data_IF_102615376783
#
_entry.id   IF_102615376783
#
_cell.length_a   1.000
_cell.length_b   1.000
_cell.length_c   1.000
_cell.angle_alpha   90.00
_cell.angle_beta   90.00
_cell.angle_gamma   90.00
#
_symmetry.space_group_name_H-M   'P 1'
#
loop_
_entity.id
_entity.type
_entity.pdbx_description
1 polymer ?
#
# COMPACT_ATOMS: atom_id res chain seq x y z
N UNK A 1 -1.22 55.89 10.11
CA UNK A 1 -1.43 56.15 11.40
C UNK A 1 -3.19 56.08 11.44
N UNK A 2 -3.66 54.79 12.22
CA UNK A 2 -4.46 54.13 12.62
C UNK A 2 -4.50 52.70 12.45
N UNK A 3 -3.50 52.23 13.48
CA UNK A 3 -5.02 51.29 14.77
C UNK A 3 -4.79 49.92 14.35
N UNK A 4 -4.18 49.33 15.17
CA UNK A 4 -4.26 47.26 15.48
C UNK A 4 -5.39 46.90 15.85
N UNK A 5 -5.72 45.92 14.98
CA UNK A 5 -6.81 45.01 15.67
C UNK A 5 -5.89 43.84 15.54
N UNK A 6 -5.20 43.08 16.21
CA UNK A 6 -4.55 41.53 16.19
C UNK A 6 -5.39 41.16 17.27
N UNK A 7 -5.87 40.10 17.00
CA UNK A 7 -7.01 38.82 17.53
C UNK A 7 -5.72 37.79 17.94
N UNK A 8 -5.10 38.24 19.54
CA UNK A 8 -4.73 37.52 20.40
C UNK A 8 -5.67 36.15 20.26
N UNK A 9 -5.53 34.89 20.64
CA UNK A 9 -6.42 33.57 21.36
C UNK A 9 -5.40 32.82 21.79
N UNK A 10 -4.37 33.42 23.11
CA UNK A 10 -4.54 32.36 24.35
C UNK A 10 -5.22 32.23 24.92
N UNK A 11 -5.51 31.11 25.24
CA UNK A 11 -5.20 30.42 26.83
C UNK A 11 -5.95 29.43 27.08
N UNK A 12 -5.02 28.39 27.67
CA UNK A 12 -5.72 27.49 29.00
C UNK A 12 -5.34 26.12 28.80
N UNK A 13 -4.69 25.37 29.17
CA UNK A 13 -4.64 24.05 29.36
C UNK A 13 -4.26 24.12 31.19
N UNK A 14 -4.28 22.93 31.88
CA UNK A 14 -4.90 21.13 32.23
C UNK A 14 -5.73 21.65 33.19
N UNK A 15 -5.97 20.66 34.04
CA UNK A 15 -5.33 19.44 34.21
C UNK A 15 -5.85 17.80 34.23
N UNK A 16 -4.77 16.53 33.61
CA UNK A 16 -4.93 15.29 33.37
C UNK A 16 -5.82 15.08 34.93
N UNK A 17 -6.80 14.50 35.05
CA UNK A 17 -7.07 13.46 36.25
C UNK A 17 -8.64 12.72 36.02
N UNK A 18 -8.18 12.32 34.84
CA UNK A 18 -9.85 10.70 35.06
C UNK A 18 -9.53 9.23 34.87
N UNK A 19 -7.97 8.61 34.63
CA UNK A 19 -7.92 7.98 34.20
C UNK A 19 -7.79 6.47 34.65
N UNK A 20 -8.17 6.68 36.11
CA UNK A 20 -8.24 5.32 36.93
C UNK A 20 -9.10 4.94 38.05
N UNK A 21 -9.83 5.31 37.16
CA UNK A 21 -11.33 4.62 37.77
C UNK A 21 -12.83 3.45 37.20
N UNK A 22 -12.15 2.85 36.55
CA UNK A 22 -12.68 2.11 35.66
C UNK A 22 -12.45 0.05 35.47
N UNK A 23 -12.08 -0.41 36.67
CA UNK A 23 -11.76 -1.83 36.85
C UNK A 23 -11.33 -2.44 37.82
N UNK A 24 -12.04 -2.18 39.02
CA UNK A 24 -12.34 -2.70 40.09
C UNK A 24 -13.72 -3.87 40.04
N UNK A 25 -13.32 -5.36 39.40
CA UNK A 25 -14.68 -6.26 40.04
C UNK A 25 -13.65 -6.94 39.02
N UNK A 26 -13.39 -7.75 39.48
CA UNK A 26 -13.72 -9.39 39.83
C UNK A 26 -12.55 -10.51 39.69
N UNK A 27 -12.11 -11.07 40.91
CA UNK A 27 -11.43 -12.66 40.88
C UNK A 27 -10.29 -12.59 41.03
N UNK A 28 -9.07 -12.18 42.03
CA UNK A 28 -8.74 -13.26 42.81
C UNK A 28 -8.14 -14.73 42.36
N UNK A 29 -7.30 -15.69 41.95
CA UNK A 29 -6.87 -16.89 41.82
C UNK A 29 -5.52 -16.54 42.13
N UNK A 30 -4.32 -16.99 42.94
CA UNK A 30 -3.06 -17.30 42.97
C UNK A 30 -3.15 -18.83 42.52
N UNK A 31 -2.00 -19.32 41.87
CA UNK A 31 -1.63 -20.27 41.82
C UNK A 31 0.02 -20.40 41.59
N UNK A 32 0.87 -20.60 42.47
CA UNK A 32 2.22 -20.64 42.44
C UNK A 32 2.73 -22.00 42.44
N UNK A 33 3.53 -22.78 41.03
CA UNK A 33 4.05 -23.76 41.61
C UNK A 33 5.60 -23.46 41.12
N UNK A 34 6.27 -24.41 41.48
CA UNK A 34 8.01 -23.90 41.64
C UNK A 34 8.59 -24.16 40.81
N UNK A 35 10.03 -23.73 41.08
CA UNK A 35 10.89 -23.98 39.67
C UNK A 35 11.37 -25.60 40.47
N UNK A 36 11.78 -26.31 39.32
CA UNK A 36 12.53 -27.76 39.56
C UNK A 36 13.94 -27.37 39.68
N UNK A 37 14.35 -28.45 40.94
CA UNK A 37 15.99 -28.25 41.41
C UNK A 37 16.59 -29.27 41.14
N UNK A 38 17.43 -29.24 40.44
CA UNK A 38 18.96 -30.67 39.83
C UNK A 38 18.94 -31.61 40.76
N UNK A 39 18.84 -32.99 40.32
CA UNK A 39 19.23 -34.24 41.11
C UNK A 39 20.55 -34.92 40.47
N UNK A 40 21.96 -35.00 40.75
CA UNK A 40 22.99 -35.61 40.43
C UNK A 40 22.50 -36.88 40.06
N UNK A 41 23.12 -37.72 39.28
CA UNK A 41 23.81 -39.25 39.06
C UNK A 41 23.54 -40.10 40.01
N UNK A 42 23.94 -41.28 39.56
CA UNK A 42 24.82 -42.19 39.33
C UNK A 42 24.52 -43.57 38.49
N UNK A 43 25.92 -43.64 37.93
CA UNK A 43 26.17 -44.95 37.18
C UNK A 43 25.82 -45.13 35.43
N UNK A 44 27.38 -44.80 34.45
CA UNK A 44 27.43 -45.95 33.48
C UNK A 44 27.84 -46.99 33.57
N UNK A 45 27.61 -48.00 32.19
CA UNK A 45 28.98 -48.19 31.38
C UNK A 45 27.99 -47.97 29.80
N UNK A 46 29.03 -47.22 28.82
CA UNK A 46 29.61 -47.73 27.70
C UNK A 46 28.67 -48.78 26.89
N UNK A 47 28.03 -48.74 25.87
CA UNK A 47 29.27 -49.54 24.22
C UNK A 47 28.04 -48.97 23.08
N UNK A 48 28.66 -48.66 21.76
CA UNK A 48 28.00 -48.65 20.71
C UNK A 48 26.58 -48.82 20.12
N UNK A 49 26.95 -48.15 18.60
CA UNK A 49 26.19 -48.36 17.82
C UNK A 49 25.54 -47.40 17.18
N UNK A 50 25.21 -47.02 16.07
CA UNK A 50 24.77 -46.51 14.92
C UNK A 50 23.26 -47.07 14.81
N UNK A 51 22.21 -46.19 14.59
CA UNK A 51 21.31 -46.55 13.70
C UNK A 51 20.37 -44.92 13.47
N UNK A 52 19.85 -44.52 12.70
CA UNK A 52 18.81 -44.16 12.08
C UNK A 52 17.14 -43.79 12.74
N UNK A 53 16.74 -42.81 13.37
CA UNK A 53 15.32 -42.37 13.66
C UNK A 53 15.19 -41.05 13.07
N UNK A 54 15.25 -40.22 12.37
CA UNK A 54 14.29 -39.27 12.32
C UNK A 54 13.23 -38.92 11.72
N UNK A 55 11.98 -39.45 12.32
CA UNK A 55 10.88 -38.88 11.75
C UNK A 55 10.69 -37.42 11.61
N UNK A 56 10.73 -37.06 10.79
CA UNK A 56 10.33 -35.30 10.05
C UNK A 56 8.53 -35.73 9.88
N UNK A 57 8.28 -34.77 10.25
CA UNK A 57 7.05 -35.08 10.36
C UNK A 57 6.55 -34.19 8.76
N UNK A 58 5.34 -34.33 8.09
CA UNK A 58 5.05 -33.88 7.09
C UNK A 58 4.95 -32.14 7.00
N UNK A 59 5.95 -31.86 6.53
CA UNK A 59 5.75 -30.22 6.19
C UNK A 59 5.71 -29.48 4.81
N UNK A 60 4.35 -30.28 4.50
CA UNK A 60 3.67 -30.35 2.81
C UNK A 60 3.16 -28.37 2.86
N UNK A 61 4.50 -27.45 2.66
CA UNK A 61 3.38 -25.95 2.14
C UNK A 61 4.82 -25.54 1.97
N UNK A 62 6.02 -25.92 1.50
CA UNK A 62 7.33 -25.20 1.27
C UNK A 62 7.69 -25.26 0.13
N UNK A 63 7.71 -25.85 -0.55
CA UNK A 63 8.29 -26.01 -2.19
C UNK A 63 7.97 -26.17 -2.95
N UNK A 64 6.11 -25.78 -2.94
CA UNK A 64 5.35 -26.17 -4.28
C UNK A 64 5.99 -24.19 -5.17
N UNK A 65 5.80 -23.50 -3.98
CA UNK A 65 5.73 -21.88 -4.02
C UNK A 65 6.78 -21.31 -4.45
N UNK A 66 7.86 -22.24 -4.58
CA UNK A 66 9.51 -21.42 -4.49
C UNK A 66 9.19 -21.86 -6.28
N UNK A 67 8.93 -22.70 -7.27
CA UNK A 67 8.95 -23.19 -8.36
C UNK A 67 8.27 -22.07 -9.08
N UNK A 68 7.34 -21.69 -8.66
CA UNK A 68 6.20 -20.71 -9.58
C UNK A 68 6.91 -19.09 -9.44
N UNK A 69 7.59 -18.95 -7.77
CA UNK A 69 8.58 -17.19 -8.35
C UNK A 69 9.41 -17.43 -9.15
N UNK A 70 10.18 -18.41 -9.56
CA UNK A 70 11.40 -18.28 -10.10
C UNK A 70 10.96 -18.49 -11.83
N UNK A 71 9.67 -19.26 -11.93
CA UNK A 71 9.47 -19.25 -13.00
C UNK A 71 8.73 -18.14 -13.88
N UNK A 72 7.97 -17.30 -13.16
CA UNK A 72 7.38 -16.36 -13.29
C UNK A 72 8.36 -15.05 -13.30
N UNK A 73 9.14 -14.87 -12.70
CA UNK A 73 10.27 -13.91 -12.36
C UNK A 73 11.11 -14.57 -14.00
N UNK A 74 11.46 -15.46 -14.47
CA UNK A 74 12.25 -15.82 -16.02
C UNK A 74 11.05 -15.20 -16.67
N UNK A 75 9.83 -15.71 -17.09
CA UNK A 75 9.02 -15.56 -17.93
C UNK A 75 8.77 -13.90 -17.99
N UNK A 76 8.81 -12.64 -16.67
CA UNK A 76 8.70 -11.53 -16.84
C UNK A 76 10.34 -10.96 -17.17
N UNK A 77 11.68 -11.65 -16.90
CA UNK A 77 12.73 -11.60 -18.03
C UNK A 77 12.32 -11.34 -19.24
N UNK A 78 11.95 -12.61 -19.42
CA UNK A 78 11.47 -13.00 -21.13
C UNK A 78 10.92 -11.55 -22.05
N UNK A 79 9.29 -11.28 -21.33
CA UNK A 79 8.82 -10.21 -21.58
C UNK A 79 9.77 -9.20 -21.46
N UNK A 80 10.63 -8.81 -20.44
CA UNK A 80 10.97 -7.37 -20.50
C UNK A 80 11.95 -7.31 -21.58
N UNK A 81 13.05 -8.71 -22.62
CA UNK A 81 13.53 -8.15 -23.16
C UNK A 81 13.40 -7.46 -24.59
N UNK A 82 14.46 -6.61 -25.21
CA UNK A 82 14.11 -5.44 -26.12
C UNK A 82 14.61 -4.46 -25.84
N UNK A 83 15.37 -3.72 -26.31
CA UNK A 83 16.10 -2.15 -26.11
C UNK A 83 14.42 -1.34 -26.03
N UNK A 84 13.26 -1.71 -26.68
CA UNK A 84 12.75 -0.87 -26.63
C UNK A 84 11.31 -1.27 -25.42
N UNK A 85 11.72 -1.73 -24.61
CA UNK A 85 10.71 -1.86 -23.29
C UNK A 85 11.04 -0.69 -22.55
N UNK A 86 10.14 -0.38 -22.40
CA UNK A 86 10.19 0.72 -20.64
C UNK A 86 9.03 -0.16 -19.74
N UNK A 87 9.49 0.01 -18.76
CA UNK A 87 8.49 -0.84 -17.54
C UNK A 87 7.04 0.00 -17.25
N UNK A 88 6.06 -0.41 -17.35
CA UNK A 88 4.71 0.02 -16.92
C UNK A 88 4.31 0.81 -15.99
N UNK A 89 3.54 1.75 -16.17
CA UNK A 89 3.37 2.43 -14.67
C UNK A 89 1.59 2.26 -14.40
N UNK A 90 1.44 1.49 -13.51
CA UNK A 90 -0.47 1.90 -13.21
C UNK A 90 -0.80 3.03 -12.82
N UNK A 91 -1.71 3.77 -13.35
CA UNK A 91 -2.34 4.74 -12.64
C UNK A 91 -4.16 4.84 -11.96
N UNK A 92 -3.93 4.11 -10.87
CA UNK A 92 -5.27 4.18 -10.50
C UNK A 92 -6.05 5.24 -9.88
N UNK A 93 -7.19 5.54 -10.28
CA UNK A 93 -8.16 6.88 -10.12
C UNK A 93 -9.48 6.54 -9.99
N UNK A 94 -9.96 6.76 -8.66
CA UNK A 94 -10.84 6.79 -7.80
C UNK A 94 -11.91 7.93 -8.71
N UNK A 95 -13.04 7.39 -9.26
CA UNK A 95 -14.05 8.67 -9.46
C UNK A 95 -15.11 9.67 -7.99
N UNK A 96 -14.53 9.35 -7.10
CA UNK A 96 -13.72 10.12 -5.92
C UNK A 96 -13.28 11.77 -6.40
N UNK A 97 -11.97 11.24 -6.89
CA UNK A 97 -11.43 12.20 -7.08
C UNK A 97 -12.31 13.25 -8.08
N UNK A 98 -11.63 14.96 -7.16
CA UNK A 98 -12.58 16.16 -8.52
C UNK A 98 -12.05 16.33 -9.66
N UNK A 99 -13.51 15.87 -10.14
CA UNK A 99 -13.25 15.93 -12.34
C UNK A 99 -12.23 14.98 -12.96
N UNK A 100 -12.39 13.83 -11.93
CA UNK A 100 -11.80 11.74 -12.29
C UNK A 100 -11.53 11.79 -13.72
N UNK A 101 -12.53 12.69 -14.55
CA UNK A 101 -12.83 12.24 -15.82
C UNK A 101 -11.95 12.61 -17.01
N UNK A 102 -11.29 13.92 -16.50
CA UNK A 102 -9.93 14.77 -17.08
C UNK A 102 -8.68 14.24 -16.65
N UNK A 103 -8.84 13.90 -15.37
CA UNK A 103 -7.05 13.11 -14.86
C UNK A 103 -6.48 12.70 -16.07
N UNK A 104 -6.89 11.60 -17.41
CA UNK A 104 -6.68 11.51 -18.33
C UNK A 104 -5.81 11.84 -18.96
N UNK A 105 -6.32 13.27 -19.36
CA UNK A 105 -5.99 14.64 -20.10
C UNK A 105 -4.62 15.44 -19.83
N UNK A 106 -4.80 14.94 -18.54
CA UNK A 106 -3.45 15.88 -18.15
C UNK A 106 -2.50 14.83 -17.76
N UNK A 107 -2.77 14.07 -18.31
CA UNK A 107 -1.23 12.64 -17.91
C UNK A 107 -0.51 13.33 -19.00
N UNK A 108 0.90 13.27 -18.80
CA UNK A 108 1.87 13.34 -20.18
C UNK A 108 1.71 12.31 -21.10
N UNK A 109 2.40 13.19 -21.97
CA UNK A 109 1.91 12.41 -23.15
C UNK A 109 3.04 11.60 -24.12
N UNK A 110 4.39 12.30 -23.29
CA UNK A 110 5.64 11.92 -24.19
C UNK A 110 6.01 10.47 -23.71
N UNK A 111 5.46 9.91 -22.39
CA UNK A 111 5.69 8.75 -21.49
C UNK A 111 4.49 8.02 -22.02
N UNK A 112 4.38 6.90 -23.16
CA UNK A 112 3.51 5.64 -23.17
C UNK A 112 3.42 4.87 -22.19
N UNK A 113 4.10 4.12 -21.06
CA UNK A 113 4.18 3.47 -20.00
C UNK A 113 3.28 3.92 -19.54
N UNK A 114 2.53 4.97 -19.07
CA UNK A 114 1.49 5.46 -18.21
C UNK A 114 0.44 5.04 -18.20
N UNK A 115 -0.20 3.93 -17.83
CA UNK A 115 -1.82 2.92 -18.29
C UNK A 115 -2.95 3.71 -16.81
N UNK A 116 -3.38 4.70 -17.21
CA UNK A 116 -4.38 4.62 -16.44
C UNK A 116 -6.07 4.31 -16.93
N UNK A 117 -6.19 3.78 -15.11
CA UNK A 117 -7.16 3.21 -15.42
C UNK A 117 -8.38 3.84 -14.01
N UNK A 118 -9.23 4.58 -14.53
CA UNK A 118 -10.48 5.10 -14.10
C UNK A 118 -11.20 3.70 -13.28
N UNK A 119 -11.23 4.13 -11.98
CA UNK A 119 -12.74 2.90 -11.72
C UNK A 119 -13.97 3.89 -10.57
N UNK A 120 -14.71 2.75 -10.79
CA UNK A 120 -16.04 3.52 -9.58
C UNK A 120 -15.80 3.18 -8.20
N UNK A 121 -15.49 4.18 -7.59
CA UNK A 121 -15.40 3.86 -5.74
C UNK A 121 -16.88 3.36 -5.23
N UNK A 122 -18.31 3.86 -6.24
CA UNK A 122 -19.11 3.58 -5.26
C UNK A 122 -19.84 1.99 -5.46
N UNK A 123 -18.88 1.54 -7.15
CA UNK A 123 -19.94 -0.22 -7.83
C UNK A 123 -18.86 -0.85 -7.92
N UNK A 124 -17.66 -0.34 -8.26
CA UNK A 124 -16.59 -1.66 -8.65
C UNK A 124 -15.98 -2.18 -7.20
N UNK A 125 -15.60 -3.59 -7.47
CA UNK A 125 -15.09 -4.56 -6.79
C UNK A 125 -13.37 -4.64 -6.74
N UNK A 126 -13.23 -5.24 -6.00
CA UNK A 126 -11.76 -5.38 -6.13
C UNK A 126 -11.33 -6.02 -7.26
N UNK A 127 -11.98 -7.16 -7.44
CA UNK A 127 -11.65 -8.02 -8.84
C UNK A 127 -11.69 -7.60 -9.66
N UNK A 128 -13.13 -6.31 -10.32
CA UNK A 128 -12.77 -5.47 -11.11
C UNK A 128 -11.46 -4.70 -11.54
N UNK A 129 -11.17 -4.13 -9.93
CA UNK A 129 -9.74 -3.34 -10.51
C UNK A 129 -9.15 -4.36 -10.83
N UNK A 130 -8.29 -5.46 -10.25
CA UNK A 130 -6.82 -6.19 -10.71
C UNK A 130 -7.40 -6.78 -12.21
N UNK A 131 -8.95 -7.58 -12.40
CA UNK A 131 -9.01 -7.71 -13.89
C UNK A 131 -8.41 -6.62 -14.91
N UNK A 132 -8.73 -5.12 -14.72
CA UNK A 132 -8.51 -4.16 -15.58
C UNK A 132 -7.14 -3.90 -15.39
N UNK A 133 -6.42 -4.33 -14.31
CA UNK A 133 -5.33 -3.92 -14.40
C UNK A 133 -4.40 -5.26 -15.41
N UNK A 134 -4.50 -6.26 -15.01
CA UNK A 134 -4.73 -7.17 -15.81
C UNK A 134 -4.60 -7.15 -17.36
N UNK A 135 -5.62 -6.72 -17.98
CA UNK A 135 -6.20 -6.68 -18.81
C UNK A 135 -5.19 -5.80 -20.17
N UNK A 136 -5.10 -4.28 -19.08
CA UNK A 136 -4.38 -3.21 -19.65
C UNK A 136 -2.79 -3.68 -19.67
N UNK A 137 -2.17 -4.54 -18.25
CA UNK A 137 -0.96 -4.92 -18.96
C UNK A 137 -0.63 -5.92 -19.68
N UNK A 138 -1.64 -6.64 -19.78
CA UNK A 138 -1.62 -8.20 -21.17
C UNK A 138 -1.61 -7.00 -22.53
N UNK A 139 -2.74 -5.88 -22.77
CA UNK A 139 -2.29 -5.20 -23.73
C UNK A 139 -1.08 -4.31 -24.24
N UNK A 140 -0.24 -3.53 -22.62
CA UNK A 140 0.86 -3.42 -22.99
C UNK A 140 2.14 -3.95 -23.51
N UNK A 141 1.87 -5.12 -22.45
CA UNK A 141 3.04 -6.23 -23.11
C UNK A 141 2.99 -7.49 -22.42
N UNK A 142 2.32 -8.60 -22.86
CA UNK A 142 1.68 -9.83 -22.42
C UNK A 142 3.09 -10.27 -21.31
N UNK A 143 2.81 -10.57 -20.03
CA UNK A 143 4.18 -10.87 -19.12
C UNK A 143 4.16 -10.07 -18.44
N UNK A 144 4.28 -8.70 -18.59
CA UNK A 144 5.03 -7.54 -18.04
C UNK A 144 4.40 -7.27 -16.81
N UNK A 145 5.57 -6.91 -16.09
CA UNK A 145 5.23 -6.46 -14.83
C UNK A 145 5.45 -4.57 -14.46
N UNK A 146 4.58 -4.45 -13.24
CA UNK A 146 4.91 -2.35 -13.47
C UNK A 146 5.76 -2.62 -12.02
N UNK A 147 6.65 -1.87 -12.36
CA UNK A 147 7.71 -1.37 -11.18
C UNK A 147 7.14 -0.27 -10.21
N UNK A 148 6.27 0.93 -10.70
CA UNK A 148 5.63 1.63 -10.02
C UNK A 148 3.81 1.90 -10.57
N UNK A 149 2.99 2.25 -8.91
CA UNK A 149 2.09 2.28 -9.24
C UNK A 149 1.43 4.19 -8.38
N UNK A 150 0.73 4.60 -9.20
CA UNK A 150 0.04 5.86 -8.25
C UNK A 150 -1.14 5.27 -8.31
N UNK A 151 -1.86 5.89 -6.75
CA UNK A 151 -3.02 5.32 -6.64
C UNK A 151 -3.56 6.76 -5.95
N UNK A 152 -4.41 7.25 -6.79
CA UNK A 152 -5.16 8.63 -6.75
C UNK A 152 -7.06 8.24 -5.83
N UNK A 153 -6.98 8.08 -4.85
CA UNK A 153 -7.78 7.97 -4.40
C UNK A 153 -8.16 9.42 -2.94
N UNK A 154 -9.34 9.85 -2.35
CA UNK A 154 -9.66 10.18 -1.16
C UNK A 154 -9.31 9.27 0.02
N UNK A 155 -9.36 9.93 1.53
CA UNK A 155 -8.36 9.31 2.40
C UNK A 155 -8.37 10.53 3.10
N UNK A 156 -7.30 10.63 4.44
CA UNK A 156 -6.94 11.16 5.38
C UNK A 156 -6.20 11.05 6.08
N UNK A 157 -5.20 11.31 7.18
CA UNK A 157 -4.50 10.90 8.09
C UNK A 157 -4.57 9.06 8.52
N UNK A 158 -4.11 8.49 8.44
CA UNK A 158 -4.09 6.99 8.66
C UNK A 158 -4.86 5.99 8.12
N UNK A 159 -5.76 6.42 7.06
CA UNK A 159 -6.50 6.03 6.27
C UNK A 159 -6.65 6.19 4.84
N UNK A 160 -7.13 4.98 4.11
CA UNK A 160 -7.63 5.39 2.51
C UNK A 160 -8.95 4.91 2.02
N UNK A 161 -9.68 5.42 0.95
CA UNK A 161 -10.98 5.64 0.47
C UNK A 161 -10.91 5.07 -0.47
N UNK A 162 -10.47 3.61 -0.91
CA UNK A 162 -10.31 2.84 -2.01
C UNK A 162 -11.88 2.72 -2.61
N UNK A 163 -12.76 1.71 -1.94
CA UNK A 163 -13.91 1.56 -2.41
C UNK A 163 -14.80 1.59 -1.52
N UNK A 164 -16.03 2.28 -1.44
CA UNK A 164 -17.54 2.22 -0.71
C UNK A 164 -16.99 1.23 0.50
N UNK A 165 -17.22 2.29 1.69
CA UNK A 165 -17.33 0.98 2.66
C UNK A 165 -16.22 0.27 3.11
N UNK A 166 -15.03 0.60 2.23
CA UNK A 166 -13.90 -0.48 2.15
C UNK A 166 -12.75 0.76 2.78
N UNK A 167 -12.51 1.02 4.19
CA UNK A 167 -12.11 1.98 4.69
C UNK A 167 -10.40 1.22 5.08
N UNK A 168 -9.16 1.55 4.38
CA UNK A 168 -8.25 0.79 5.00
C UNK A 168 -7.69 1.77 5.67
N UNK A 169 -7.65 0.87 6.94
CA UNK A 169 -6.47 1.18 7.79
C UNK A 169 -5.73 0.65 8.35
N UNK A 170 -4.81 0.64 9.03
CA UNK A 170 -4.19 -0.14 10.13
C UNK A 170 -4.42 -1.37 11.08
N UNK A 171 -5.49 -1.41 11.40
CA UNK A 171 -6.72 -2.07 12.20
C UNK A 171 -7.32 -2.97 10.92
N UNK A 172 -7.75 -2.45 9.74
CA UNK A 172 -8.65 -3.38 8.84
C UNK A 172 -7.82 -4.54 7.31
N UNK A 173 -6.50 -3.34 7.36
CA UNK A 173 -6.21 -4.22 6.00
C UNK A 173 -5.39 -5.65 6.64
N UNK A 174 -5.38 -6.20 7.67
CA UNK A 174 -5.05 -7.86 7.36
C UNK A 174 -6.56 -8.28 8.32
N UNK A 175 -7.41 -7.79 9.02
CA UNK A 175 -8.24 -8.18 9.30
C UNK A 175 -9.37 -8.50 8.67
N UNK A 176 -9.74 -7.74 7.06
CA UNK A 176 -10.56 -7.81 6.46
C UNK A 176 -10.38 -8.63 5.21
N UNK A 177 -10.62 -9.35 5.03
CA UNK A 177 -10.01 -10.76 4.36
C UNK A 177 -10.43 -10.07 2.81
N UNK A 178 -11.25 -9.95 2.90
CA UNK A 178 -11.37 -8.70 0.91
C UNK A 178 -10.37 -7.64 0.76
N UNK A 179 -9.81 -7.21 1.45
CA UNK A 179 -8.39 -6.22 1.62
C UNK A 179 -7.76 -7.00 1.34
N UNK A 180 -6.79 -7.52 2.49
CA UNK A 180 -5.70 -8.51 2.19
C UNK A 180 -5.46 -9.52 1.35
N UNK A 181 -6.21 -9.94 0.96
CA UNK A 181 -6.74 -10.46 -0.48
C UNK A 181 -6.32 -9.19 -1.30
N UNK A 182 -6.89 -8.54 -1.91
CA UNK A 182 -6.60 -7.39 -3.09
C UNK A 182 -5.05 -7.29 -2.90
N UNK A 183 -4.57 -6.91 -1.63
CA UNK A 183 -3.12 -6.31 -1.89
C UNK A 183 -2.32 -7.59 -2.08
N UNK A 184 -2.57 -8.84 -1.47
CA UNK A 184 -1.46 -9.82 -1.91
C UNK A 184 -1.87 -10.46 -3.54
N UNK A 185 -3.05 -10.25 -4.16
CA UNK A 185 -3.26 -10.25 -5.56
C UNK A 185 -2.14 -8.86 -6.45
N UNK A 186 -2.65 -8.11 -5.56
CA UNK A 186 -2.28 -6.85 -6.66
C UNK A 186 -0.25 -6.87 -6.66
N UNK A 187 -0.01 -7.30 -5.61
CA UNK A 187 1.84 -7.40 -4.99
C UNK A 187 1.71 -8.74 -6.84
N UNK A 188 1.34 -9.44 -7.16
CA UNK A 188 1.55 -10.46 -8.04
C UNK A 188 2.29 -9.73 -9.25
N UNK A 189 1.34 -8.26 -9.65
CA UNK A 189 1.44 -7.47 -11.20
C UNK A 189 2.63 -6.93 -10.69
N UNK A 190 2.88 -6.69 -9.50
CA UNK A 190 4.42 -6.20 -9.62
C UNK A 190 5.86 -6.51 -10.13
N UNK A 191 6.84 -6.15 -10.14
CA UNK A 191 7.89 -6.55 -11.04
C UNK A 191 8.33 -7.38 -9.71
N UNK A 192 9.18 -8.47 -10.16
CA UNK A 192 10.77 -9.74 -9.32
C UNK A 192 11.82 -8.98 -10.01
N UNK A 193 12.11 -8.45 -11.03
CA UNK A 193 13.31 -8.39 -11.78
C UNK A 193 13.67 -6.85 -11.53
N UNK A 194 13.04 -6.14 -10.98
CA UNK A 194 13.47 -4.33 -10.19
C UNK A 194 14.60 -4.49 -9.54
N UNK A 195 15.75 -4.23 -9.85
CA UNK A 195 16.58 -4.36 -8.65
C UNK A 195 16.50 -3.25 -7.41
N UNK A 196 15.21 -2.26 -7.79
CA UNK A 196 14.64 -1.38 -6.85
C UNK A 196 13.71 -1.72 -6.00
N UNK A 197 13.07 -1.79 -5.12
CA UNK A 197 12.26 -1.57 -4.41
C UNK A 197 11.25 -1.28 -5.61
N UNK A 198 9.46 -1.76 -5.79
CA UNK A 198 8.04 -1.38 -6.38
C UNK A 198 7.91 -0.28 -5.73
N UNK A 199 7.66 0.64 -6.44
CA UNK A 199 6.93 1.97 -5.61
C UNK A 199 5.26 2.13 -5.61
N UNK A 200 4.91 2.48 -4.87
CA UNK A 200 3.16 2.55 -4.77
C UNK A 200 3.12 4.17 -3.93
N UNK A 201 3.23 5.09 -4.96
CA UNK A 201 2.45 6.37 -4.67
C UNK A 201 0.90 6.29 -4.30
N UNK A 202 1.12 6.95 -3.27
CA UNK A 202 -0.70 7.79 -2.90
C UNK A 202 -0.77 8.91 -2.70
N UNK A 203 -1.82 9.39 -4.02
CA UNK A 203 -1.95 10.81 -4.13
C UNK A 203 -3.54 11.39 -3.84
N UNK A 204 -3.49 12.67 -3.46
CA UNK A 204 -5.24 12.78 -3.32
C UNK A 204 -5.71 12.98 -1.59
N UNK A 205 -4.58 12.90 -0.81
CA UNK A 205 -5.09 12.75 0.57
C UNK A 205 -3.72 12.47 1.56
N UNK A 206 -3.75 12.88 2.58
CA UNK A 206 -2.61 13.13 3.54
C UNK A 206 -2.62 11.72 4.51
N UNK A 207 -1.98 10.65 4.16
CA UNK A 207 -2.05 9.14 4.97
C UNK A 207 -0.95 9.34 5.96
N UNK A 208 0.44 10.08 5.97
CA UNK A 208 1.79 10.12 6.95
C UNK A 208 1.00 11.61 7.56
N UNK A 209 -0.10 11.38 7.38
CA UNK A 209 -0.05 12.86 9.16
C UNK A 209 -0.44 12.64 9.94
N UNK A 210 -0.34 11.32 10.45
CA UNK A 210 -0.18 10.67 11.89
C UNK A 210 0.35 9.48 11.93
N UNK A 211 0.95 9.25 13.07
CA UNK A 211 1.44 7.80 13.16
C UNK A 211 0.89 6.20 12.76
N UNK A 212 -0.48 6.64 12.64
CA UNK A 212 -1.19 5.66 12.14
C UNK A 212 -1.05 5.24 10.79
N UNK A 213 -0.64 6.52 10.17
CA UNK A 213 -0.05 6.59 8.60
C UNK A 213 1.32 5.39 8.00
N UNK A 214 2.20 5.67 9.01
CA UNK A 214 3.62 4.65 8.84
C UNK A 214 2.92 3.40 8.97
N UNK A 215 2.10 3.27 10.32
CA UNK A 215 1.61 1.81 10.59
C UNK A 215 1.06 1.05 9.24
N UNK A 216 -0.19 1.79 8.73
CA UNK A 216 -0.53 0.90 8.03
C UNK A 216 0.14 0.97 6.32
N UNK A 217 1.47 1.61 6.17
CA UNK A 217 2.25 1.44 5.08
C UNK A 217 2.75 0.07 5.52
N UNK A 218 3.47 0.20 7.00
CA UNK A 218 3.98 -0.96 7.27
C UNK A 218 3.35 -2.35 7.33
N UNK A 219 2.35 -2.06 7.52
CA UNK A 219 1.22 -3.27 7.10
C UNK A 219 1.24 -3.87 6.07
N UNK A 220 0.68 -2.46 5.42
CA UNK A 220 0.56 -2.96 3.75
C UNK A 220 2.40 -3.89 2.78
N UNK A 221 3.23 -3.44 3.34
CA UNK A 221 4.29 -3.61 2.67
C UNK A 221 4.48 -5.39 3.19
N UNK A 222 4.04 -5.92 4.64
CA UNK A 222 4.34 -7.09 5.16
C UNK A 222 3.13 -7.86 4.31
N UNK A 223 1.72 -7.47 3.94
CA UNK A 223 1.37 -8.04 3.08
C UNK A 223 1.40 -8.31 1.73
N UNK A 224 2.03 -7.30 0.77
CA UNK A 224 2.96 -7.60 -0.44
C UNK A 224 4.11 -8.66 -0.56
N UNK A 225 4.47 -9.23 0.46
CA UNK A 225 5.56 -10.11 0.73
C UNK A 225 4.81 -11.21 -0.03
N UNK A 226 6.17 -12.11 -1.29
CA UNK A 226 7.56 -11.54 -0.92
C UNK A 226 7.70 -10.75 -2.03
N UNK A 227 7.07 -9.69 -2.28
CA UNK A 227 7.63 -8.91 -3.26
C UNK A 227 7.98 -7.17 -3.02
N UNK A 228 9.04 -6.80 -3.31
CA UNK A 228 9.73 -5.56 -2.67
C UNK A 228 9.05 -4.42 -2.84
N UNK A 229 8.22 -3.88 -1.91
CA UNK A 229 7.60 -2.58 -2.40
C UNK A 229 7.97 -1.90 -1.22
N UNK A 230 7.51 -0.38 -1.75
CA UNK A 230 7.98 0.41 -0.68
C UNK A 230 6.49 1.54 -0.93
N UNK A 231 5.93 2.47 -0.33
CA UNK A 231 4.61 3.66 0.16
C UNK A 231 4.89 4.89 0.12
N UNK A 232 4.97 5.59 -0.74
CA UNK A 232 5.28 7.68 -0.67
C UNK A 232 3.71 7.89 -1.02
N UNK A 233 3.51 9.00 0.00
CA UNK A 233 2.76 9.73 0.15
C UNK A 233 3.50 11.12 0.57
N UNK A 234 3.77 11.66 -0.74
CA UNK A 234 4.26 13.17 -0.41
C UNK A 234 3.50 14.20 -0.57
N UNK A 235 3.34 14.88 -0.24
CA UNK A 235 2.63 16.64 0.10
C UNK A 235 3.12 17.15 -1.50
N UNK A 236 1.88 17.01 -1.95
CA UNK A 236 1.70 18.13 -3.62
C UNK A 236 2.60 19.16 -3.84
N UNK A 237 2.60 19.79 -2.54
CA UNK A 237 3.44 21.45 -2.29
C UNK A 237 5.04 21.10 -2.41
N UNK A 238 5.31 20.04 -1.62
CA UNK A 238 6.55 20.05 -1.61
C UNK A 238 7.68 19.23 -3.10
N UNK A 239 8.84 19.28 -2.89
CA UNK A 239 9.51 18.98 -3.46
C UNK A 239 9.42 17.60 -4.26
N UNK A 240 9.74 16.47 -3.44
CA UNK A 240 8.86 15.18 -3.29
C UNK A 240 7.70 14.98 -4.57
N UNK A 241 6.68 16.02 -3.84
CA UNK A 241 5.26 16.29 -4.55
C UNK A 241 5.43 16.31 -5.74
N UNK A 242 6.56 17.43 -6.16
CA UNK A 242 7.07 17.92 -7.50
C UNK A 242 7.17 16.75 -8.44
N UNK A 243 7.99 16.23 -7.89
CA UNK A 243 9.06 14.85 -8.41
C UNK A 243 7.46 13.76 -8.99
N UNK A 244 6.40 13.36 -7.86
CA UNK A 244 5.55 12.16 -7.97
C UNK A 244 4.87 13.01 -9.62
N UNK A 245 4.44 14.61 -9.34
CA UNK A 245 3.65 15.30 -10.39
C UNK A 245 4.52 14.82 -11.54
N UNK A 246 5.05 15.39 -11.67
CA UNK A 246 6.18 15.25 -12.88
C UNK A 246 6.70 13.66 -13.07
N UNK A 247 5.77 12.99 -12.33
CA UNK A 247 6.26 11.29 -12.56
C UNK A 247 4.94 10.34 -13.68
N UNK A 248 3.81 11.21 -13.33
CA UNK A 248 2.47 10.47 -13.89
C UNK A 248 1.93 11.70 -14.68
N UNK A 249 2.14 12.83 -14.57
CA UNK A 249 1.39 13.89 -15.03
C UNK A 249 2.15 15.27 -15.93
N UNK A 250 1.66 15.81 -16.83
CA UNK A 250 2.58 17.13 -17.55
C UNK A 250 2.05 18.17 -16.04
N UNK A 251 3.01 18.52 -15.83
CA UNK A 251 3.21 19.43 -14.79
C UNK A 251 2.23 21.00 -14.57
N UNK A 252 2.18 21.35 -15.67
CA UNK A 252 1.23 22.35 -16.41
C UNK A 252 -0.02 22.29 -16.41
N UNK A 253 -0.68 21.38 -16.81
CA UNK A 253 -1.95 20.72 -16.56
C UNK A 253 -1.87 20.47 -15.59
N UNK A 254 -1.57 19.86 -14.81
CA UNK A 254 -1.83 19.26 -13.38
C UNK A 254 -2.28 20.32 -12.54
N UNK A 255 -1.10 21.65 -12.96
CA UNK A 255 -1.58 22.71 -11.92
C UNK A 255 -3.09 23.18 -12.47
N UNK A 256 -2.96 23.39 -13.93
CA UNK A 256 -4.57 23.92 -13.39
C UNK A 256 -5.44 23.24 -13.73
N UNK A 257 -5.22 21.99 -13.82
CA UNK A 257 -6.52 21.45 -13.09
C UNK A 257 -6.90 21.32 -11.91
N UNK A 258 -5.64 21.39 -10.93
CA UNK A 258 -5.75 21.78 -9.59
C UNK A 258 -6.57 22.62 -9.10
N UNK A 259 -6.48 23.95 -9.68
CA UNK A 259 -6.66 25.50 -9.71
C UNK A 259 -8.26 25.52 -9.95
N UNK A 260 -8.67 24.60 -10.86
CA UNK A 260 -9.80 24.57 -11.30
C UNK A 260 -11.17 23.53 -10.99
N UNK A 261 -10.27 22.23 -9.57
CA UNK A 261 -11.38 21.79 -9.01
C UNK A 261 -12.67 22.10 -8.25
N UNK A 262 -12.42 23.18 -8.03
CA UNK A 262 -13.12 23.80 -6.98
C UNK A 262 -13.98 24.61 -7.89
N UNK A 263 -13.82 24.97 -9.15
CA UNK A 263 -14.71 25.78 -9.87
C UNK A 263 -15.85 25.20 -10.54
N UNK A 264 -16.99 25.87 -9.66
CA UNK A 264 -18.28 25.74 -10.62
C UNK A 264 -18.72 26.00 -11.91
N UNK A 265 -17.40 26.34 -12.76
CA UNK A 265 -17.91 26.92 -14.31
C UNK A 265 -17.44 25.62 -14.73
N UNK A 266 -18.26 25.05 -15.59
CA UNK A 266 -18.41 24.33 -16.46
C UNK A 266 -18.39 24.76 -17.69
N UNK A 267 -17.46 25.25 -18.18
CA UNK A 267 -17.06 25.74 -19.49
C UNK A 267 -15.41 25.01 -19.78
N UNK A 268 -15.84 23.66 -20.78
CA UNK A 268 -15.49 23.17 -21.34
C UNK A 268 -15.66 22.76 -22.75
N UNK A 269 -15.93 23.87 -23.11
CA UNK A 269 -16.66 23.81 -24.85
C UNK A 269 -15.25 24.81 -25.64
N UNK A 270 -14.55 25.76 -24.98
CA UNK A 270 -13.51 26.67 -26.08
C UNK A 270 -12.34 26.27 -26.00
N UNK A 271 -11.58 25.35 -26.15
CA UNK A 271 -10.28 24.91 -26.43
C UNK A 271 -9.66 23.12 -26.86
N UNK A 272 -10.57 22.86 -27.66
CA UNK A 272 -10.44 21.97 -28.82
C UNK A 272 -9.74 22.57 -30.62
#
# INVERSE_FOLDING_TARGET
MCVCVCVVCDYLSPPALAFAERRSKSFSRSWSDPTPVKTDSPHDPRDSGDLQTSCGTLDEGGLDDNIDWEEEREMERLACEGDDFVPPKIMLISSKVPKAEYVPTIIRRDDPSIIPILYDHEHATFDDILEEIEKKLTAYRRGSKFWRMLIFCQGGPGHLYLLKNKVATFAKVEKEEAMSQFWRRLSRFMSKINPEPNIIHIMGCYVLGNPNGEKLFQKLKNLMRPYSVEFESPLELSAQGKEVIELYFDFRLYRLWKTRQHSKLLEYEEFL
#
